data_IF_669850260205
#
_entry.id   IF_669850260205
#
_cell.length_a   1.000
_cell.length_b   1.000
_cell.length_c   1.000
_cell.angle_alpha   90.00
_cell.angle_beta   90.00
_cell.angle_gamma   90.00
#
_symmetry.space_group_name_H-M   'P 1'
#
loop_
_entity.id
_entity.type
_entity.pdbx_description
1 polymer ?
#
# COMPACT_ATOMS: atom_id res chain seq x y z
N UNK A 1 1.86 -2.50 -15.52
CA UNK A 1 2.30 -2.00 -16.50
C UNK A 1 2.76 -0.31 -15.86
N UNK A 2 2.89 0.28 -15.23
CA UNK A 2 3.13 1.03 -14.55
C UNK A 2 5.18 0.78 -14.60
N UNK A 3 5.45 0.23 -14.39
CA UNK A 3 6.51 -0.38 -13.90
C UNK A 3 7.73 -0.16 -14.89
N UNK A 4 7.21 0.40 -16.27
CA UNK A 4 8.39 0.54 -17.79
C UNK A 4 8.38 2.07 -17.94
N UNK A 5 7.68 2.65 -17.14
CA UNK A 5 7.63 4.21 -17.02
C UNK A 5 8.22 5.22 -15.82
N UNK A 6 8.34 4.21 -14.94
CA UNK A 6 9.23 5.25 -13.64
C UNK A 6 10.85 4.32 -13.41
N UNK A 7 11.84 5.31 -14.15
CA UNK A 7 13.23 5.26 -14.17
C UNK A 7 13.61 4.67 -13.09
N UNK A 8 14.47 3.89 -12.61
CA UNK A 8 14.72 2.90 -11.84
C UNK A 8 15.98 2.88 -10.95
N UNK A 9 16.09 4.18 -10.83
CA UNK A 9 17.07 4.86 -9.71
C UNK A 9 15.84 6.29 -8.75
N UNK A 10 14.56 6.12 -9.23
CA UNK A 10 14.16 7.44 -8.60
C UNK A 10 13.37 6.83 -7.25
N UNK A 11 13.78 8.02 -6.86
CA UNK A 11 13.57 8.34 -4.82
C UNK A 11 11.89 7.65 -4.88
N UNK A 12 11.42 7.26 -3.52
CA UNK A 12 10.24 6.60 -3.40
C UNK A 12 9.04 7.61 -2.99
N UNK A 13 9.47 9.45 -3.17
CA UNK A 13 8.81 9.78 -3.54
C UNK A 13 8.41 10.51 -4.80
N UNK A 14 9.43 10.46 -5.53
CA UNK A 14 8.96 10.41 -7.13
C UNK A 14 8.37 9.87 -7.79
N UNK A 15 8.39 8.13 -7.19
CA UNK A 15 7.71 7.14 -7.48
C UNK A 15 6.36 7.21 -7.38
N UNK A 16 6.29 7.94 -6.20
CA UNK A 16 4.41 8.33 -5.83
C UNK A 16 3.62 9.36 -6.69
N UNK A 17 4.48 10.36 -6.97
CA UNK A 17 4.25 11.31 -8.07
C UNK A 17 4.22 10.70 -9.60
N UNK A 18 4.94 9.87 -10.06
CA UNK A 18 5.06 9.56 -11.04
C UNK A 18 3.85 8.34 -11.66
N UNK A 19 3.38 7.61 -9.97
CA UNK A 19 2.26 6.53 -10.02
C UNK A 19 0.88 7.53 -10.20
N UNK A 20 1.05 8.63 -9.18
CA UNK A 20 -0.22 9.56 -8.45
C UNK A 20 -0.86 10.26 -10.42
N UNK A 21 0.51 10.65 -11.01
CA UNK A 21 0.35 11.09 -12.48
C UNK A 21 -0.38 9.92 -13.75
N UNK A 22 0.21 8.96 -13.40
CA UNK A 22 -0.02 7.79 -14.53
C UNK A 22 -1.51 7.50 -14.17
N UNK A 23 -1.40 7.34 -12.98
CA UNK A 23 -3.38 7.27 -12.55
C UNK A 23 -4.10 7.89 -13.19
N UNK A 24 -3.69 9.11 -12.88
CA UNK A 24 -5.10 10.07 -13.65
C UNK A 24 -5.10 10.19 -14.87
N UNK A 25 -3.89 10.07 -15.43
CA UNK A 25 -3.88 9.84 -17.17
C UNK A 25 -4.03 8.87 -17.53
N UNK A 26 -4.06 7.25 -17.40
CA UNK A 26 -5.03 6.43 -17.60
C UNK A 26 -6.39 6.52 -17.47
N UNK A 27 -7.18 7.02 -16.43
CA UNK A 27 -8.54 7.15 -15.94
C UNK A 27 -9.13 8.74 -16.85
N UNK A 28 -8.34 9.49 -17.00
CA UNK A 28 -8.51 10.59 -18.02
C UNK A 28 -8.78 9.90 -19.18
N UNK A 29 -7.89 8.63 -19.60
CA UNK A 29 -8.31 8.82 -21.44
C UNK A 29 -9.34 7.50 -21.11
N UNK A 30 -9.67 6.44 -19.90
CA UNK A 30 -10.51 5.70 -20.07
C UNK A 30 -12.00 6.57 -20.26
N UNK A 31 -12.31 7.56 -19.24
CA UNK A 31 -13.35 8.51 -19.51
C UNK A 31 -13.38 9.41 -20.68
N UNK A 32 -12.75 9.64 -21.29
CA UNK A 32 -12.84 9.97 -22.78
C UNK A 32 -13.63 9.38 -23.94
N UNK A 33 -13.16 7.71 -23.54
CA UNK A 33 -13.64 6.68 -24.12
C UNK A 33 -15.36 6.45 -23.91
N UNK A 34 -16.05 7.04 -22.46
CA UNK A 34 -17.00 6.97 -22.33
C UNK A 34 -17.95 8.27 -22.33
N UNK A 35 -18.12 8.66 -23.61
CA UNK A 35 -19.01 10.50 -23.35
C UNK A 35 -20.27 10.32 -22.54
N UNK A 36 -20.82 9.68 -21.96
CA UNK A 36 -21.76 9.58 -20.97
C UNK A 36 -21.42 9.47 -19.41
N UNK A 37 -19.95 9.69 -19.33
CA UNK A 37 -19.45 9.89 -17.80
C UNK A 37 -19.54 11.45 -17.67
N UNK A 38 -20.81 11.67 -17.23
CA UNK A 38 -20.55 12.87 -16.21
C UNK A 38 -20.15 13.72 -14.99
N UNK A 39 -19.58 12.90 -14.06
CA UNK A 39 -19.15 12.60 -12.63
C UNK A 39 -18.03 11.86 -12.20
N UNK A 40 -17.68 12.58 -11.62
CA UNK A 40 -16.02 11.23 -10.75
C UNK A 40 -16.07 11.03 -9.42
N UNK A 41 -16.62 9.73 -9.21
CA UNK A 41 -16.69 9.43 -7.72
C UNK A 41 -15.30 9.10 -6.93
N UNK A 42 -15.12 9.38 -5.62
CA UNK A 42 -13.93 9.56 -5.31
C UNK A 42 -14.31 8.97 -3.74
N UNK A 43 -13.51 8.15 -3.31
CA UNK A 43 -13.59 7.85 -2.14
C UNK A 43 -12.84 8.53 -1.03
N UNK A 44 -12.68 9.24 -0.97
CA UNK A 44 -11.83 10.44 0.45
C UNK A 44 -12.76 10.28 1.42
N UNK A 45 -12.41 9.97 2.12
CA UNK A 45 -12.69 9.86 3.96
C UNK A 45 -12.25 11.00 4.72
N UNK A 46 -12.60 11.74 5.78
CA UNK A 46 -12.51 12.69 6.64
C UNK A 46 -10.78 12.52 7.44
N UNK A 47 -10.37 11.58 7.41
CA UNK A 47 -8.73 11.80 7.35
C UNK A 47 -7.98 12.61 6.24
N UNK A 48 -8.36 11.99 4.86
CA UNK A 48 -7.84 12.61 4.12
C UNK A 48 -7.84 14.28 4.43
N UNK A 49 -9.08 14.26 4.13
CA UNK A 49 -8.97 15.92 3.91
C UNK A 49 -8.45 16.79 5.15
N UNK A 50 -8.56 15.93 6.60
CA UNK A 50 -7.90 16.64 7.55
C UNK A 50 -6.45 16.46 7.02
N UNK A 51 -5.79 15.91 6.84
CA UNK A 51 -4.35 15.97 6.28
C UNK A 51 -3.71 16.55 4.93
N UNK A 52 -5.04 16.43 4.43
CA UNK A 52 -4.88 17.73 3.02
C UNK A 52 -4.75 19.61 3.45
N UNK A 53 -5.72 19.53 5.11
CA UNK A 53 -6.16 21.19 5.21
C UNK A 53 -4.47 21.34 5.83
N UNK A 54 -3.60 20.42 6.65
CA UNK A 54 -2.59 20.89 7.13
C UNK A 54 -1.63 21.91 6.33
N UNK A 55 -1.48 21.90 4.90
CA UNK A 55 -0.59 23.01 4.04
C UNK A 55 -1.18 24.35 4.13
N UNK A 56 -2.04 24.66 4.57
CA UNK A 56 -2.50 25.94 4.65
C UNK A 56 -1.47 26.82 5.27
N UNK A 57 -1.42 26.18 6.39
CA UNK A 57 -0.64 27.25 7.59
C UNK A 57 0.79 27.23 8.01
N UNK A 58 1.59 26.65 6.94
CA UNK A 58 2.98 26.86 6.92
C UNK A 58 3.88 26.11 7.89
N UNK A 59 3.67 24.93 8.39
CA UNK A 59 4.83 24.39 9.03
C UNK A 59 4.65 22.86 8.80
N UNK A 60 3.42 21.98 8.74
CA UNK A 60 3.16 20.54 8.98
C UNK A 60 3.50 19.92 7.40
N UNK A 61 4.40 19.34 7.20
CA UNK A 61 5.12 18.52 6.30
C UNK A 61 3.77 17.79 5.59
N UNK A 62 3.77 18.00 4.15
CA UNK A 62 2.09 17.34 3.38
C UNK A 62 2.50 16.06 3.36
N UNK A 63 2.18 14.89 4.64
CA UNK A 63 2.39 13.47 4.62
C UNK A 63 1.62 12.40 3.17
N UNK A 64 0.85 13.45 2.79
CA UNK A 64 0.32 12.36 1.52
C UNK A 64 0.32 12.98 0.56
N UNK A 65 1.11 13.30 -0.03
CA UNK A 65 1.18 14.03 -1.97
C UNK A 65 0.41 12.51 -2.85
N UNK A 66 -0.55 12.09 -2.54
CA UNK A 66 -0.95 10.80 -3.68
C UNK A 66 -2.50 11.19 -3.65
N UNK A 67 -3.17 11.82 -2.27
CA UNK A 67 -4.44 11.64 -2.18
C UNK A 67 -4.64 13.03 -3.12
N UNK A 68 -5.86 13.07 -4.10
CA UNK A 68 -6.16 13.93 -4.78
C UNK A 68 -7.64 14.75 -3.84
N UNK A 69 -7.00 15.25 -3.08
CA UNK A 69 -7.79 16.20 -1.84
C UNK A 69 -7.51 17.62 -2.23
N UNK A 70 -8.61 18.00 -2.97
CA UNK A 70 -8.21 19.60 -3.30
C UNK A 70 -7.28 19.66 -4.73
N UNK A 71 -6.54 18.67 -4.97
CA UNK A 71 -6.26 18.90 -6.20
C UNK A 71 -6.08 18.02 -7.65
N UNK A 72 -6.85 17.86 -7.79
CA UNK A 72 -7.34 17.02 -9.24
C UNK A 72 -6.79 18.08 -9.98
N UNK A 73 -6.30 17.60 -11.10
CA UNK A 73 -5.63 18.77 -12.14
C UNK A 73 -6.67 19.47 -13.11
N UNK A 74 -6.33 21.07 -13.19
CA UNK A 74 -7.63 21.67 -13.63
C UNK A 74 -8.18 21.66 -15.24
N UNK A 75 -7.64 20.23 -15.81
CA UNK A 75 -7.34 20.20 -16.76
C UNK A 75 -8.94 18.98 -16.80
N UNK A 76 -9.33 17.97 -15.50
CA UNK A 76 -10.68 17.28 -15.26
C UNK A 76 -11.49 18.42 -15.39
N UNK A 77 -11.88 18.05 -16.23
CA UNK A 77 -13.54 18.67 -16.48
C UNK A 77 -14.17 18.06 -15.99
N UNK A 78 -14.49 16.94 -15.10
CA UNK A 78 -15.41 16.07 -14.57
C UNK A 78 -15.46 16.83 -12.90
N UNK A 79 -16.72 17.10 -12.87
CA UNK A 79 -17.29 17.47 -11.35
C UNK A 79 -16.88 16.27 -10.20
N UNK A 80 -16.43 16.54 -9.39
CA UNK A 80 -16.06 15.31 -8.34
C UNK A 80 -17.27 14.70 -7.37
N UNK A 81 -17.29 13.89 -7.50
CA UNK A 81 -18.55 13.49 -6.10
C UNK A 81 -18.08 12.30 -4.81
N UNK A 82 -17.72 13.28 -3.44
CA UNK A 82 -17.28 12.54 -2.69
C UNK A 82 -18.24 12.51 -1.66
N UNK A 83 -18.88 11.15 -1.66
CA UNK A 83 -19.78 10.61 -0.47
C UNK A 83 -19.75 10.49 1.18
N UNK A 84 -18.23 9.94 0.88
CA UNK A 84 -17.80 9.65 2.34
C UNK A 84 -16.52 10.69 3.28
N UNK A 85 -16.70 11.99 2.55
CA UNK A 85 -15.45 12.40 2.83
C UNK A 85 -15.96 13.19 4.23
N UNK A 86 -16.67 13.25 4.78
CA UNK A 86 -17.49 13.64 6.33
C UNK A 86 -17.06 12.57 7.40
N UNK A 87 -16.73 11.26 7.15
CA UNK A 87 -16.93 9.94 7.08
C UNK A 87 -15.21 9.50 8.19
N UNK A 88 -15.02 9.33 9.01
CA UNK A 88 -14.75 8.09 9.72
C UNK A 88 -14.15 6.89 8.87
N UNK A 89 -12.97 6.17 8.97
CA UNK A 89 -13.01 4.82 8.49
C UNK A 89 -13.68 3.45 9.04
N UNK A 90 -14.47 3.67 10.24
CA UNK A 90 -15.01 2.83 11.01
C UNK A 90 -16.24 3.03 10.67
N UNK A 91 -17.00 4.59 10.58
CA UNK A 91 -18.06 5.08 10.18
C UNK A 91 -18.58 4.16 8.51
N UNK A 92 -17.53 4.03 7.90
CA UNK A 92 -17.42 3.73 6.53
C UNK A 92 -17.30 2.33 6.27
N UNK A 93 -16.81 1.38 7.34
CA UNK A 93 -16.66 0.25 7.78
C UNK A 93 -18.46 -0.14 7.56
N UNK A 94 -18.93 0.50 8.98
CA UNK A 94 -20.59 0.30 9.49
C UNK A 94 -21.16 0.27 7.99
N UNK A 95 -21.63 1.18 7.30
CA UNK A 95 -22.27 1.04 6.53
C UNK A 95 -21.66 0.50 5.08
N UNK A 96 -20.81 -0.20 4.73
CA UNK A 96 -20.15 -1.02 4.11
C UNK A 96 -21.32 -2.28 4.51
N UNK A 97 -20.89 -2.84 5.65
CA UNK A 97 -21.39 -3.78 6.24
C UNK A 97 -23.10 -4.01 6.16
N UNK A 98 -24.12 -2.79 6.45
CA UNK A 98 -25.58 -2.66 6.51
C UNK A 98 -25.68 -2.64 4.65
N UNK A 99 -24.78 -2.10 3.55
CA UNK A 99 -24.77 -2.64 2.39
C UNK A 99 -24.47 -3.83 2.17
N UNK A 100 -24.10 -4.70 2.62
CA UNK A 100 -24.19 -6.38 2.28
C UNK A 100 -22.70 -6.58 1.54
N UNK A 101 -21.40 -5.69 2.17
CA UNK A 101 -20.02 -6.16 0.84
C UNK A 101 -19.48 -7.28 2.39
N UNK A 102 -19.44 -7.87 1.58
CA UNK A 102 -18.17 -9.10 2.27
C UNK A 102 -17.22 -8.27 3.29
N UNK A 103 -16.86 -8.73 3.93
CA UNK A 103 -16.07 -8.65 5.20
C UNK A 103 -14.78 -8.27 5.12
N UNK A 104 -14.35 -9.11 4.46
CA UNK A 104 -12.88 -9.71 3.64
C UNK A 104 -12.44 -8.72 2.83
N UNK A 105 -13.87 -7.85 2.38
CA UNK A 105 -13.45 -6.43 1.86
C UNK A 105 -13.15 -5.21 2.50
N UNK A 106 -14.16 -5.51 3.46
CA UNK A 106 -13.83 -3.84 4.26
C UNK A 106 -13.06 -4.31 5.07
N UNK A 107 -12.64 -5.29 6.01
CA UNK A 107 -11.64 -5.13 6.72
C UNK A 107 -9.93 -5.61 6.55
N UNK A 108 -10.07 -5.62 4.76
CA UNK A 108 -8.72 -5.26 4.26
C UNK A 108 -7.79 -4.39 5.10
N UNK A 109 -6.30 -5.11 5.16
CA UNK A 109 -5.31 -3.75 5.52
C UNK A 109 -4.98 -2.92 4.45
N UNK A 110 -5.16 -1.45 5.04
CA UNK A 110 -4.63 -0.57 3.74
C UNK A 110 -3.62 -1.06 3.02
N UNK A 111 -3.66 -0.87 1.60
CA UNK A 111 -2.92 -1.53 0.35
C UNK A 111 -1.96 0.32 -0.19
N UNK A 112 -1.38 0.68 0.56
CA UNK A 112 -0.78 1.89 -0.33
C UNK A 112 -1.35 2.05 -1.98
N UNK A 113 -1.58 3.23 -2.15
CA UNK A 113 -1.66 3.71 -3.41
C UNK A 113 -0.69 3.75 -4.13
N UNK A 114 0.58 3.66 -4.12
CA UNK A 114 1.73 3.61 -4.93
C UNK A 114 2.14 1.55 -4.79
N UNK A 115 1.68 1.36 -4.35
CA UNK A 115 1.15 -0.37 -4.20
C UNK A 115 3.14 -0.73 -3.82
N UNK A 116 3.37 -1.82 -4.41
CA UNK A 116 4.95 -2.37 -4.71
C UNK A 116 5.79 -1.47 -5.04
N UNK A 117 5.75 -0.46 -5.80
CA UNK A 117 6.91 0.62 -5.78
C UNK A 117 7.31 1.38 -4.55
N UNK A 118 6.42 1.46 -3.59
CA UNK A 118 6.97 2.00 -2.14
C UNK A 118 7.64 0.89 -1.57
N UNK A 119 7.53 -0.49 -1.88
CA UNK A 119 7.96 -1.46 -0.98
C UNK A 119 9.23 -2.47 -1.26
N UNK A 120 9.75 -1.49 -2.44
CA UNK A 120 10.93 -1.74 -2.68
C UNK A 120 12.10 -0.65 -2.93
N UNK A 121 13.18 -0.70 -1.87
CA UNK A 121 13.96 0.23 -1.08
C UNK A 121 15.47 0.00 -2.65
N UNK A 122 15.38 1.26 -3.19
CA UNK A 122 16.33 1.04 -4.40
C UNK A 122 15.79 0.97 -5.65
N UNK A 123 16.24 0.39 -7.12
CA UNK A 123 15.55 0.32 -8.30
C UNK A 123 14.67 -0.82 -8.27
N UNK A 124 13.90 -0.76 -9.10
CA UNK A 124 12.61 -1.86 -9.31
C UNK A 124 12.99 -2.45 -10.48
N UNK A 125 13.24 -3.41 -10.14
CA UNK A 125 13.69 -4.98 -11.11
C UNK A 125 12.67 -6.04 -10.83
N UNK A 126 11.99 -6.31 -12.47
CA UNK A 126 11.31 -7.63 -12.34
C UNK A 126 11.48 -8.70 -11.13
N UNK A 127 12.23 -9.43 -10.84
CA UNK A 127 12.50 -10.42 -10.37
C UNK A 127 12.84 -10.01 -8.54
N UNK A 128 12.97 -8.61 -8.09
CA UNK A 128 12.41 -8.24 -6.85
C UNK A 128 10.73 -7.93 -6.84
N UNK A 129 10.26 -7.39 -7.98
CA UNK A 129 8.96 -7.55 -7.80
C UNK A 129 8.02 -8.93 -7.65
N UNK A 130 8.60 -9.69 -8.32
CA UNK A 130 8.09 -11.56 -7.91
C UNK A 130 8.66 -11.88 -6.40
N UNK A 131 9.86 -11.73 -6.22
CA UNK A 131 10.06 -12.14 -4.50
C UNK A 131 9.35 -11.01 -4.16
N UNK A 132 9.09 -10.19 -3.66
CA UNK A 132 8.16 -9.70 -2.96
C UNK A 132 7.29 -9.61 -2.82
N UNK A 133 6.19 -10.19 -4.18
CA UNK A 133 5.00 -10.86 -4.07
C UNK A 133 4.78 -11.81 -3.42
N UNK A 134 5.89 -12.92 -3.75
CA UNK A 134 5.87 -14.29 -2.94
C UNK A 134 5.89 -14.41 -1.07
N UNK A 135 7.14 -13.30 -1.05
CA UNK A 135 7.09 -13.16 0.34
C UNK A 135 6.12 -12.35 1.17
N UNK A 136 5.08 -11.33 0.66
CA UNK A 136 3.93 -10.79 1.01
C UNK A 136 2.86 -11.65 1.31
N UNK A 137 2.59 -12.91 0.42
CA UNK A 137 1.75 -13.58 -0.01
C UNK A 137 1.53 -14.82 0.64
N UNK A 138 2.84 -14.89 1.60
CA UNK A 138 3.20 -15.88 2.30
C UNK A 138 2.80 -15.58 3.74
N UNK A 139 3.50 -14.02 3.83
CA UNK A 139 3.37 -13.23 5.06
C UNK A 139 1.83 -13.11 5.70
N UNK A 140 1.22 -12.60 4.74
CA UNK A 140 -0.08 -12.53 4.85
C UNK A 140 -1.12 -13.58 5.06
N UNK A 141 -0.73 -14.81 4.18
CA UNK A 141 -1.64 -16.40 4.44
C UNK A 141 -1.28 -16.09 5.74
N UNK A 142 0.11 -16.56 6.48
CA UNK A 142 0.54 -16.66 7.68
C UNK A 142 -0.73 -16.28 8.59
N UNK A 143 -0.30 -15.03 8.79
CA UNK A 143 -1.10 -14.01 9.54
C UNK A 143 -3.12 -14.36 9.52
N UNK A 144 -3.38 -14.86 8.45
CA UNK A 144 -4.73 -15.38 8.09
C UNK A 144 -4.90 -16.74 8.51
N UNK A 145 -3.70 -17.96 8.22
CA UNK A 145 -4.05 -18.69 8.89
C UNK A 145 -3.42 -18.74 10.60
N UNK A 146 -3.04 -18.20 10.91
CA UNK A 146 -2.50 -17.92 12.55
C UNK A 146 -3.67 -17.07 13.23
N UNK A 147 -4.82 -16.45 12.99
CA UNK A 147 -5.39 -15.50 13.41
C UNK A 147 -5.38 -14.43 13.64
N UNK A 148 -4.02 -13.45 13.41
CA UNK A 148 -3.15 -12.65 13.78
C UNK A 148 -3.95 -11.22 12.89
N UNK A 149 -4.44 -11.69 11.60
CA UNK A 149 -4.79 -10.82 10.24
C UNK A 149 -5.57 -9.41 10.71
N UNK A 150 -7.08 -10.04 11.39
CA UNK A 150 -7.50 -8.74 12.02
C UNK A 150 -7.05 -8.47 13.39
N UNK A 151 -6.06 -8.69 14.34
CA UNK A 151 -5.04 -8.06 14.89
C UNK A 151 -4.63 -6.76 14.54
N UNK A 152 -3.71 -6.95 13.52
CA UNK A 152 -2.92 -6.34 13.21
C UNK A 152 -3.44 -5.10 12.23
N UNK A 153 -3.52 -3.74 12.11
CA UNK A 153 -4.22 -2.99 11.78
C UNK A 153 -3.42 -2.93 10.00
N UNK A 154 -1.93 -3.08 9.55
CA UNK A 154 -0.83 -3.80 8.50
C UNK A 154 -0.37 -4.59 8.68
N UNK A 155 -0.12 -5.36 7.64
CA UNK A 155 1.00 -5.63 7.64
C UNK A 155 1.57 -6.14 5.95
N UNK A 156 2.54 -6.14 5.86
CA UNK A 156 3.55 -6.37 4.45
C UNK A 156 5.13 -6.46 4.17
N UNK A 157 5.13 -7.06 3.40
CA UNK A 157 7.28 -7.35 2.97
C UNK A 157 7.88 -5.87 2.84
N UNK A 158 8.58 -5.72 2.96
CA UNK A 158 9.74 -4.63 2.16
C UNK A 158 10.96 -5.47 1.52
N UNK A 159 11.42 -5.50 0.25
CA UNK A 159 12.46 -5.90 -0.07
C UNK A 159 13.81 -4.60 -0.19
N UNK A 160 14.66 -5.43 0.86
CA UNK A 160 16.11 -4.48 0.58
C UNK A 160 16.88 -5.30 -0.16
N UNK A 161 17.45 -4.27 -1.55
CA UNK A 161 18.37 -4.88 -2.29
C UNK A 161 20.04 -4.64 -1.79
N UNK A 162 20.28 -5.00 -0.50
CA UNK A 162 21.24 -5.78 0.42
C UNK A 162 21.31 -6.63 0.35
N UNK A 163 22.40 -7.40 0.25
CA UNK A 163 22.75 -8.47 0.56
C UNK A 163 23.30 -9.55 1.75
N UNK A 164 22.89 -10.56 2.28
CA UNK A 164 22.96 -10.85 3.81
C UNK A 164 23.41 -12.19 3.42
N UNK A 165 24.36 -12.81 4.60
CA UNK A 165 24.90 -14.12 4.23
C UNK A 165 24.44 -15.02 5.30
N UNK A 166 23.75 -15.86 4.58
CA UNK A 166 23.24 -17.26 5.12
C UNK A 166 23.77 -18.34 4.95
N UNK A 167 23.62 -19.41 5.73
CA UNK A 167 24.16 -20.70 5.23
C UNK A 167 22.74 -21.53 5.35
N UNK A 168 22.79 -22.36 4.36
CA UNK A 168 21.88 -23.38 3.89
C UNK A 168 22.62 -24.77 3.71
N UNK A 169 22.45 -25.22 4.71
CA UNK A 169 23.12 -27.13 4.53
C UNK A 169 24.76 -26.50 5.11
N UNK A 170 25.59 -26.95 3.94
CA UNK A 170 27.08 -26.80 4.53
C UNK A 170 27.82 -25.65 3.30
N UNK A 171 26.86 -25.35 2.28
CA UNK A 171 26.98 -23.76 2.40
C UNK A 171 26.17 -22.43 2.46
N UNK A 172 27.52 -21.33 2.05
CA UNK A 172 27.23 -20.12 2.27
C UNK A 172 26.65 -19.67 1.03
N UNK A 173 25.24 -19.09 1.20
CA UNK A 173 24.74 -17.97 0.61
C UNK A 173 24.56 -16.51 0.50
N UNK A 174 24.47 -15.48 -0.80
CA UNK A 174 24.27 -14.27 -0.01
C UNK A 174 23.07 -13.65 -1.14
N UNK A 175 21.78 -13.62 -0.08
CA UNK A 175 20.84 -13.54 -0.26
C UNK A 175 19.78 -12.34 -0.56
N UNK A 176 19.14 -11.66 -1.00
CA UNK A 176 18.47 -10.09 -0.69
C UNK A 176 17.71 -10.08 0.77
N UNK A 177 17.57 -9.71 1.27
CA UNK A 177 16.97 -9.08 2.85
C UNK A 177 15.23 -8.81 2.26
N UNK A 178 14.67 -9.53 2.89
CA UNK A 178 12.86 -9.34 3.47
C UNK A 178 12.65 -8.90 4.42
N UNK A 179 12.67 -7.80 5.12
CA UNK A 179 11.70 -7.05 6.05
C UNK A 179 10.65 -7.30 6.09
N UNK A 180 9.95 -7.95 7.36
CA UNK A 180 8.14 -7.47 7.54
C UNK A 180 8.12 -7.04 8.30
N UNK A 181 7.16 -6.26 7.79
CA UNK A 181 6.51 -5.38 9.10
C UNK A 181 4.99 -5.45 9.39
N UNK A 182 4.81 -5.43 10.41
CA UNK A 182 3.04 -5.25 11.08
C UNK A 182 3.21 -4.42 11.84
N UNK A 183 2.15 -4.00 11.79
CA UNK A 183 1.94 -2.60 13.04
C UNK A 183 0.69 -2.51 13.35
N UNK A 184 0.18 -2.11 14.79
CA UNK A 184 -1.03 -2.30 15.31
C UNK A 184 -1.38 -0.36 15.33
N UNK A 185 -2.57 0.37 15.36
CA UNK A 185 -2.62 1.57 15.31
C UNK A 185 -4.15 1.75 15.21
N UNK A 186 -4.54 2.30 15.80
CA UNK A 186 -6.00 2.93 16.31
C UNK A 186 -6.48 4.27 15.12
N UNK A 187 -5.99 4.93 15.30
CA UNK A 187 -6.42 6.05 14.06
C UNK A 187 -5.58 5.92 12.53
N UNK A 188 -4.47 5.45 12.54
CA UNK A 188 -3.56 5.48 11.45
C UNK A 188 -2.15 6.44 11.17
N UNK A 189 -2.55 7.29 12.12
CA UNK A 189 -1.80 8.55 12.59
C UNK A 189 -0.41 8.24 13.56
N UNK A 190 -0.55 7.09 14.66
CA UNK A 190 0.06 6.67 14.98
C UNK A 190 0.50 5.26 15.42
N UNK A 191 1.47 4.66 14.82
CA UNK A 191 1.79 3.03 15.15
C UNK A 191 2.66 2.51 16.09
N UNK A 192 2.49 1.58 16.45
CA UNK A 192 3.55 0.83 17.53
C UNK A 192 3.67 -0.76 16.59
N UNK A 193 5.17 -1.28 16.57
CA UNK A 193 5.10 -2.63 16.13
C UNK A 193 4.09 -3.89 16.48
N UNK A 194 3.59 -4.74 15.71
CA UNK A 194 2.68 -5.62 16.14
C UNK A 194 3.42 -6.51 17.27
N UNK A 195 3.11 -7.06 18.34
CA UNK A 195 3.24 -8.41 18.86
C UNK A 195 2.69 -9.86 18.63
N UNK A 196 3.60 -9.48 17.97
CA UNK A 196 3.52 -11.23 17.05
C UNK A 196 4.53 -12.34 17.95
N UNK A 197 3.87 -13.67 18.19
CA UNK A 197 4.32 -14.60 18.91
C UNK A 197 5.92 -14.93 17.90
N UNK A 198 7.11 -14.96 18.51
CA UNK A 198 8.22 -15.70 18.16
C UNK A 198 7.99 -17.19 17.01
N UNK A 199 7.33 -18.01 17.23
CA UNK A 199 7.17 -19.10 16.95
C UNK A 199 6.04 -18.50 15.36
N UNK A 200 5.37 -17.69 15.33
CA UNK A 200 4.84 -17.50 14.44
C UNK A 200 5.89 -16.57 13.18
N UNK A 201 6.64 -16.15 13.78
CA UNK A 201 7.61 -15.00 12.83
C UNK A 201 8.46 -16.30 12.21
N UNK A 202 9.23 -17.19 13.53
CA UNK A 202 9.82 -18.05 12.74
C UNK A 202 9.36 -18.85 11.36
N UNK A 203 8.08 -19.36 11.78
CA UNK A 203 6.86 -19.99 10.59
C UNK A 203 7.38 -19.34 9.38
N UNK A 204 6.72 -18.05 9.42
CA UNK A 204 6.79 -17.41 8.69
C UNK A 204 7.86 -17.15 7.89
N UNK A 205 9.33 -16.71 8.36
CA UNK A 205 10.42 -16.35 7.41
C UNK A 205 11.07 -17.88 6.94
N UNK A 206 10.89 -19.05 7.76
CA UNK A 206 11.22 -20.57 7.66
C UNK A 206 10.96 -20.53 6.00
N UNK A 207 8.94 -20.54 5.83
CA UNK A 207 8.57 -20.34 4.60
C UNK A 207 8.94 -19.48 3.53
N UNK A 208 9.12 -17.98 3.98
CA UNK A 208 9.90 -17.36 2.80
C UNK A 208 11.20 -17.98 2.61
N UNK A 209 11.93 -18.21 3.38
CA UNK A 209 13.35 -18.71 3.15
C UNK A 209 13.25 -19.73 1.86
N UNK A 210 12.85 -21.13 2.47
CA UNK A 210 12.36 -22.32 1.51
C UNK A 210 11.46 -21.79 0.33
N UNK A 211 10.65 -21.56 0.40
CA UNK A 211 9.61 -21.61 -0.59
C UNK A 211 9.70 -20.20 -1.88
N UNK A 212 10.89 -19.39 -1.82
CA UNK A 212 11.39 -18.38 -2.70
C UNK A 212 12.19 -18.95 -3.29
N UNK A 213 12.29 -19.13 -4.89
CA UNK A 213 13.48 -19.22 -5.50
C UNK A 213 14.75 -18.04 -5.20
N UNK A 214 15.81 -18.01 -6.05
CA UNK A 214 16.86 -16.92 -5.81
C UNK A 214 16.83 -16.35 -7.02
#
# INVERSE_FOLDING_TARGET
IVISLVGSEMCIRDRRKAIGKTFIDVFLKEAKRNTKIQWLAQGTIYPDVIESAGTKNGSAHVIKSHHNVGGLPSYLNLPVIEPLKDLFKDEVRKIGLELGLPKEILFRHPFPGPGLGVRILGEIKRPYIKTIQLADDIFISELVKGGYYEKVSQAFAVFLPVKSVGVVGDARRYEYVIALRAVETIDFMTAKSAKLPHTFLEKGSNRIINEIPE
#
